data_IF_411972831344
#
_entry.id   IF_411972831344
#
_cell.length_a   1.000
_cell.length_b   1.000
_cell.length_c   1.000
_cell.angle_alpha   90.00
_cell.angle_beta   90.00
_cell.angle_gamma   90.00
#
_symmetry.space_group_name_H-M   'P 1'
#
loop_
_entity.id
_entity.type
_entity.pdbx_description
1 polymer ?
#
# COMPACT_ATOMS: atom_id res chain seq x y z
N UNK A 1 4.35 32.23 16.61
CA UNK A 1 5.44 31.18 15.64
C UNK A 1 4.16 30.05 15.19
N UNK A 2 3.08 30.29 14.36
CA UNK A 2 1.84 29.23 14.19
C UNK A 2 2.20 28.60 13.00
N UNK A 3 2.37 27.48 12.96
CA UNK A 3 2.82 26.35 12.06
C UNK A 3 2.43 26.42 10.47
N UNK A 4 2.60 27.27 9.66
CA UNK A 4 1.75 26.58 8.29
C UNK A 4 1.98 25.03 8.05
N UNK A 5 0.16 25.07 8.02
CA UNK A 5 -0.65 23.85 7.84
C UNK A 5 0.25 22.85 6.24
N UNK A 6 0.71 21.54 5.99
CA UNK A 6 1.34 21.08 4.77
C UNK A 6 -0.24 21.55 3.61
N UNK A 7 -1.08 21.55 4.16
CA UNK A 7 -2.19 21.95 3.76
C UNK A 7 -3.26 23.37 3.20
N UNK A 8 -1.65 24.09 3.83
CA UNK A 8 -2.33 25.70 3.13
C UNK A 8 -2.29 25.72 1.83
N UNK A 9 -3.25 25.81 1.00
CA UNK A 9 -3.43 25.95 -0.37
C UNK A 9 -4.02 27.81 0.19
N UNK A 10 -2.57 28.32 -0.66
CA UNK A 10 -2.71 29.99 -0.20
C UNK A 10 -3.96 30.60 -0.40
N UNK A 11 -4.40 31.72 0.34
CA UNK A 11 -5.22 32.59 0.51
C UNK A 11 -6.06 33.23 -0.64
N UNK A 12 -5.60 32.26 -1.81
CA UNK A 12 -6.11 32.29 -3.43
C UNK A 12 -6.57 31.30 -3.62
N UNK A 13 -6.96 30.42 -3.24
CA UNK A 13 -7.37 29.33 -4.08
C UNK A 13 -8.41 28.40 -3.39
N UNK A 14 -9.55 28.11 -3.60
CA UNK A 14 -10.41 27.64 -3.39
C UNK A 14 -10.77 25.91 -3.19
N UNK A 15 -11.02 25.41 -2.25
CA UNK A 15 -11.35 24.18 -1.99
C UNK A 15 -12.18 23.35 -3.04
N UNK A 16 -13.11 24.28 -3.40
CA UNK A 16 -13.90 23.34 -4.81
C UNK A 16 -13.41 23.06 -5.85
N UNK A 17 -12.46 24.05 -5.87
CA UNK A 17 -11.10 24.23 -7.40
C UNK A 17 -10.60 22.58 -7.06
N UNK A 18 -9.76 22.94 -6.27
CA UNK A 18 -9.05 21.68 -5.87
C UNK A 18 -9.89 19.90 -6.06
N UNK A 19 -11.01 19.91 -5.70
CA UNK A 19 -11.61 18.85 -5.93
C UNK A 19 -12.33 18.59 -7.23
N UNK A 20 -12.41 19.48 -8.14
CA UNK A 20 -12.80 19.67 -9.09
C UNK A 20 -11.63 18.95 -10.01
N UNK A 21 -10.29 19.41 -9.51
CA UNK A 21 -9.43 18.78 -10.33
C UNK A 21 -8.76 17.66 -9.29
N UNK A 22 -9.30 16.81 -8.45
CA UNK A 22 -8.87 15.36 -7.70
C UNK A 22 -10.23 14.89 -8.77
N UNK A 23 -10.84 15.34 -9.09
CA UNK A 23 -12.19 14.71 -9.59
C UNK A 23 -11.81 14.11 -10.62
N UNK A 24 -11.20 15.21 -11.64
CA UNK A 24 -10.80 14.87 -13.25
C UNK A 24 -9.65 13.94 -13.10
N UNK A 25 -8.60 14.41 -12.33
CA UNK A 25 -7.64 13.52 -12.08
C UNK A 25 -7.58 12.40 -11.54
N UNK A 26 -8.86 11.96 -10.88
CA UNK A 26 -9.58 10.63 -10.80
C UNK A 26 -9.71 9.71 -11.89
N UNK A 27 -10.61 10.74 -12.56
CA UNK A 27 -10.88 10.24 -14.18
C UNK A 27 -10.24 9.58 -14.99
N UNK A 28 -9.40 10.45 -14.80
CA UNK A 28 -7.60 10.51 -15.70
C UNK A 28 -6.98 8.85 -15.41
N UNK A 29 -7.14 8.68 -14.15
CA UNK A 29 -6.05 7.77 -13.69
C UNK A 29 -7.30 6.25 -13.76
N UNK A 30 -8.26 6.04 -14.10
CA UNK A 30 -9.36 5.34 -14.14
C UNK A 30 -9.08 4.68 -15.93
N UNK A 31 -9.31 5.96 -16.74
CA UNK A 31 -9.26 5.70 -17.68
C UNK A 31 -7.94 5.04 -18.37
N UNK A 32 -6.90 5.56 -17.80
CA UNK A 32 -5.49 5.07 -17.83
C UNK A 32 -4.95 3.83 -17.66
N UNK A 33 -5.68 3.77 -16.38
CA UNK A 33 -5.75 1.93 -16.03
C UNK A 33 -6.77 0.83 -16.68
N UNK A 34 -7.45 1.56 -17.36
CA UNK A 34 -8.59 0.81 -18.25
C UNK A 34 -7.86 0.71 -19.39
N UNK A 35 -7.23 1.60 -20.03
CA UNK A 35 -5.89 1.13 -21.27
C UNK A 35 -5.43 0.54 -21.13
N UNK A 36 -4.31 0.60 -20.10
CA UNK A 36 -3.13 -0.64 -19.61
C UNK A 36 -3.42 -1.70 -19.76
N UNK A 37 -4.84 -1.71 -18.97
CA UNK A 37 -5.13 -3.12 -18.74
C UNK A 37 -5.80 -4.37 -20.37
N UNK A 38 -6.41 -3.02 -21.21
CA UNK A 38 -6.34 -3.42 -22.46
C UNK A 38 -5.40 -3.53 -23.25
N UNK A 39 -4.41 -2.80 -23.15
CA UNK A 39 -2.82 -3.34 -23.40
C UNK A 39 -2.10 -4.73 -23.19
N UNK A 40 -1.95 -4.77 -21.68
CA UNK A 40 -1.85 -6.09 -21.20
C UNK A 40 -2.85 -7.31 -21.49
N UNK A 41 -3.88 -7.04 -21.94
CA UNK A 41 -4.69 -8.33 -22.44
C UNK A 41 -4.22 -8.82 -23.66
N UNK A 42 -3.94 -7.51 -24.67
CA UNK A 42 -3.92 -7.53 -26.04
C UNK A 42 -2.69 -8.47 -25.98
N UNK A 43 -1.61 -8.04 -25.16
CA UNK A 43 0.20 -8.60 -25.08
C UNK A 43 -0.08 -9.47 -24.52
N UNK A 44 -0.70 -10.29 -23.44
CA UNK A 44 -0.44 -11.35 -22.94
C UNK A 44 -0.70 -12.66 -23.52
N UNK A 45 -1.17 -12.35 -25.02
CA UNK A 45 -1.01 -13.26 -26.01
C UNK A 45 0.32 -13.72 -26.29
N UNK A 46 1.46 -12.76 -26.18
CA UNK A 46 3.16 -13.34 -26.34
C UNK A 46 3.65 -13.20 -25.24
N UNK A 47 4.49 -14.05 -24.55
CA UNK A 47 5.42 -13.77 -23.40
C UNK A 47 6.57 -13.19 -23.63
N UNK A 48 7.29 -13.30 -24.57
CA UNK A 48 8.44 -11.79 -24.72
C UNK A 48 7.89 -10.56 -24.85
N UNK A 49 6.49 -9.87 -25.24
CA UNK A 49 5.83 -8.56 -25.21
C UNK A 49 5.44 -8.31 -23.74
N UNK A 50 4.94 -9.30 -23.10
CA UNK A 50 4.45 -9.45 -22.10
C UNK A 50 5.28 -9.47 -20.52
N UNK A 51 6.62 -9.61 -20.77
CA UNK A 51 8.11 -9.52 -19.87
C UNK A 51 8.75 -8.70 -20.31
N UNK A 52 8.49 -7.75 -21.50
CA UNK A 52 9.32 -6.55 -21.86
C UNK A 52 8.04 -5.69 -21.27
N UNK A 53 6.93 -5.79 -21.45
CA UNK A 53 6.19 -4.39 -20.68
C UNK A 53 6.38 -4.71 -19.30
N UNK A 54 6.26 -5.71 -18.31
CA UNK A 54 6.73 -6.05 -16.98
C UNK A 54 8.05 -5.26 -16.32
N UNK A 55 9.09 -5.03 -17.57
CA UNK A 55 10.10 -4.75 -17.14
C UNK A 55 9.45 -2.71 -17.53
N UNK A 56 9.12 -2.71 -18.32
CA UNK A 56 8.70 -1.43 -18.52
C UNK A 56 7.85 -0.42 -17.25
N UNK A 57 7.15 -0.84 -17.00
CA UNK A 57 6.10 -0.60 -16.10
C UNK A 57 7.19 -0.28 -14.55
N UNK A 58 8.22 -1.51 -14.54
CA UNK A 58 9.13 -1.16 -13.52
C UNK A 58 9.86 0.06 -13.15
N UNK A 59 10.40 -0.36 -14.68
CA UNK A 59 11.45 1.78 -14.95
C UNK A 59 10.37 2.54 -14.67
N UNK A 60 9.50 2.70 -15.19
CA UNK A 60 8.49 4.07 -15.29
C UNK A 60 7.80 4.37 -13.82
N UNK A 61 7.34 3.05 -13.40
CA UNK A 61 7.81 3.18 -11.88
C UNK A 61 8.42 3.41 -10.72
N UNK A 62 9.98 3.10 -11.45
CA UNK A 62 11.10 3.80 -10.16
C UNK A 62 11.20 5.84 -10.72
N UNK A 63 11.02 5.82 -12.32
CA UNK A 63 11.33 7.17 -11.95
C UNK A 63 10.27 7.83 -11.60
N UNK A 64 8.98 7.28 -11.42
CA UNK A 64 8.12 7.92 -10.95
C UNK A 64 7.99 8.36 -9.65
N UNK A 65 8.40 7.71 -9.25
CA UNK A 65 8.75 7.63 -7.33
C UNK A 65 9.89 8.53 -7.12
N UNK A 66 10.86 8.38 -8.05
CA UNK A 66 11.87 9.87 -7.97
C UNK A 66 11.37 11.38 -8.51
N UNK A 67 10.83 11.31 -9.26
CA UNK A 67 9.99 12.75 -9.48
C UNK A 67 9.40 13.18 -8.43
N UNK A 68 8.59 12.19 -7.40
CA UNK A 68 7.87 12.40 -6.91
C UNK A 68 8.49 13.04 -5.21
N UNK A 69 9.51 11.76 -5.02
CA UNK A 69 10.17 12.11 -4.03
C UNK A 69 10.97 14.42 -3.94
N UNK A 70 11.28 14.68 -5.43
CA UNK A 70 11.76 15.65 -5.19
C UNK A 70 10.78 16.62 -5.63
N UNK A 71 9.33 16.55 -6.01
CA UNK A 71 8.02 16.75 -6.05
C UNK A 71 7.96 17.59 -4.68
N UNK A 72 7.99 16.21 -3.29
CA UNK A 72 7.59 16.48 -1.79
C UNK A 72 9.13 17.47 -1.18
N UNK A 73 10.47 17.12 -2.08
CA UNK A 73 11.47 17.75 -1.48
C UNK A 73 11.70 19.77 -1.68
N UNK A 74 10.42 19.43 -2.96
CA UNK A 74 10.72 21.03 -3.47
C UNK A 74 9.39 21.81 -2.55
N UNK A 75 8.35 20.77 -2.67
CA UNK A 75 7.07 21.54 -1.94
C UNK A 75 7.34 21.65 -0.20
N UNK A 76 7.95 20.88 0.90
CA UNK A 76 8.19 20.61 1.94
C UNK A 76 9.70 21.13 2.77
N UNK A 77 10.60 20.92 1.77
CA UNK A 77 11.60 21.66 1.80
C UNK A 77 11.92 22.95 2.11
N UNK A 78 12.19 23.75 3.20
CA UNK A 78 12.47 25.27 3.67
C UNK A 78 13.63 25.57 2.09
N UNK A 79 13.79 25.01 1.27
CA UNK A 79 14.97 25.31 0.70
C UNK A 79 14.31 26.22 -0.48
N UNK A 80 14.99 27.31 -0.97
CA UNK A 80 14.11 28.66 -1.62
C UNK A 80 14.10 27.65 -3.12
N UNK A 81 12.77 27.98 -3.28
CA UNK A 81 12.37 27.07 -4.79
C UNK A 81 13.04 27.92 -6.24
N UNK A 82 13.30 29.26 -6.07
CA UNK A 82 14.20 29.64 -6.78
C UNK A 82 15.77 29.34 -6.87
N UNK A 83 16.55 28.72 -5.82
CA UNK A 83 17.68 28.42 -5.55
C UNK A 83 17.83 28.02 -6.75
N UNK A 84 19.26 28.37 -7.04
CA UNK A 84 20.37 27.95 -8.35
C UNK A 84 19.92 26.22 -7.74
N UNK A 85 20.36 25.81 -6.85
CA UNK A 85 20.36 24.33 -7.38
C UNK A 85 19.17 23.03 -7.04
N UNK A 86 18.18 23.80 -6.52
CA UNK A 86 17.15 23.96 -6.84
C UNK A 86 16.00 23.18 -8.69
N UNK A 87 16.51 24.71 -8.72
CA UNK A 87 16.09 24.90 -10.57
C UNK A 87 17.34 23.84 -11.72
N UNK A 88 18.56 23.71 -11.10
CA UNK A 88 19.55 22.63 -11.43
C UNK A 88 18.86 21.47 -11.21
N UNK A 89 18.53 20.82 -9.92
CA UNK A 89 17.67 19.66 -9.81
C UNK A 89 16.64 19.59 -10.57
N UNK A 90 15.31 20.05 -10.77
CA UNK A 90 14.43 19.90 -11.56
C UNK A 90 15.11 19.76 -13.15
N UNK A 91 15.63 20.36 -13.45
CA UNK A 91 16.27 20.30 -14.73
C UNK A 91 16.99 18.60 -14.75
N UNK A 92 17.85 18.26 -13.93
CA UNK A 92 18.07 16.75 -13.94
C UNK A 92 17.20 15.67 -13.91
N UNK A 93 16.29 16.21 -12.99
CA UNK A 93 15.19 14.88 -13.27
C UNK A 93 14.42 14.85 -14.22
N UNK A 94 13.94 16.22 -14.79
CA UNK A 94 13.51 16.47 -16.50
C UNK A 94 14.15 15.79 -17.37
N UNK A 95 15.43 15.76 -17.39
CA UNK A 95 16.52 14.90 -18.54
C UNK A 95 16.10 13.57 -18.00
N UNK A 96 16.35 13.35 -16.78
CA UNK A 96 16.38 11.50 -16.59
C UNK A 96 15.20 10.88 -17.11
N UNK A 97 14.21 11.91 -16.51
CA UNK A 97 12.77 11.63 -17.00
C UNK A 97 12.21 10.98 -18.35
N UNK A 98 12.63 12.34 -19.28
CA UNK A 98 12.47 12.70 -20.47
C UNK A 98 13.74 11.62 -20.98
N UNK A 99 14.49 11.41 -21.00
CA UNK A 99 15.48 10.50 -21.61
C UNK A 99 14.88 9.43 -21.50
N UNK A 100 15.02 8.31 -20.38
CA UNK A 100 14.37 7.05 -19.95
C UNK A 100 12.98 6.93 -20.99
N UNK A 101 12.20 8.05 -20.76
CA UNK A 101 10.32 7.51 -21.32
C UNK A 101 10.84 7.76 -23.32
N UNK A 102 12.15 8.64 -23.26
CA UNK A 102 12.83 8.18 -24.85
C UNK A 102 13.18 6.94 -25.00
N UNK A 103 14.18 6.90 -24.14
CA UNK A 103 14.82 5.79 -24.39
C UNK A 103 13.75 3.98 -24.67
N UNK A 104 12.87 4.53 -23.60
CA UNK A 104 11.61 3.43 -24.09
C UNK A 104 10.76 3.26 -25.13
N UNK A 105 10.80 4.32 -25.57
CA UNK A 105 9.98 5.16 -27.07
C UNK A 105 10.84 4.83 -28.00
N UNK A 106 12.00 4.47 -27.97
CA UNK A 106 13.13 4.51 -28.95
C UNK A 106 13.16 2.77 -29.28
N UNK A 107 13.03 2.24 -28.23
CA UNK A 107 12.82 0.79 -27.90
C UNK A 107 11.58 0.32 -28.83
N UNK A 108 10.73 1.47 -29.29
CA UNK A 108 9.40 1.08 -29.91
C UNK A 108 8.78 1.57 -30.97
N UNK A 109 9.99 2.24 -31.75
CA UNK A 109 10.19 2.74 -32.69
C UNK A 109 10.72 4.14 -32.92
N UNK A 110 12.01 4.30 -33.66
CA UNK A 110 12.92 5.67 -33.81
C UNK A 110 11.88 6.64 -33.77
N UNK A 111 12.15 7.73 -32.99
CA UNK A 111 11.82 9.10 -32.87
C UNK A 111 13.25 10.40 -32.68
N UNK A 112 14.09 10.74 -33.26
CA UNK A 112 14.81 11.56 -33.03
C UNK A 112 14.75 13.10 -32.89
N UNK A 113 14.38 13.15 -32.35
CA UNK A 113 14.90 15.00 -31.93
C UNK A 113 14.81 15.06 -30.36
N UNK A 114 16.01 16.54 -30.41
CA UNK A 114 16.72 17.24 -29.07
C UNK A 114 15.51 17.89 -28.42
N UNK A 115 15.17 17.35 -27.16
CA UNK A 115 14.13 18.15 -26.42
C UNK A 115 14.72 18.98 -25.68
N UNK A 116 15.98 19.23 -25.11
CA UNK A 116 16.41 19.65 -24.13
C UNK A 116 17.40 21.31 -24.48
N UNK A 117 16.46 22.16 -24.73
CA UNK A 117 17.44 23.64 -24.29
C UNK A 117 17.53 23.86 -22.75
N UNK A 118 19.11 23.90 -22.16
CA UNK A 118 19.01 24.41 -20.65
C UNK A 118 19.07 25.72 -20.57
N UNK A 119 18.44 26.28 -19.60
CA UNK A 119 18.66 27.46 -19.25
C UNK A 119 20.18 28.32 -19.30
N UNK A 120 20.14 29.40 -19.68
CA UNK A 120 21.38 29.91 -19.42
C UNK A 120 22.07 30.08 -18.06
N UNK A 121 21.70 30.05 -17.23
CA UNK A 121 21.95 30.46 -15.92
C UNK A 121 22.09 29.53 -14.49
N UNK A 122 22.12 28.22 -15.37
CA UNK A 122 22.16 27.21 -14.52
C UNK A 122 23.94 26.77 -14.81
N UNK A 123 24.79 26.40 -13.30
CA UNK A 123 25.81 25.26 -13.77
C UNK A 123 26.18 24.36 -14.33
N UNK A 124 26.52 24.26 -15.35
CA UNK A 124 26.30 22.25 -15.78
C UNK A 124 27.00 21.35 -14.90
N UNK A 125 27.99 21.84 -13.93
CA UNK A 125 28.15 21.16 -12.93
C UNK A 125 27.57 20.55 -11.54
N UNK A 126 26.25 21.63 -11.39
CA UNK A 126 25.63 21.62 -10.51
C UNK A 126 24.66 20.49 -11.24
N UNK A 127 24.25 20.58 -12.41
CA UNK A 127 23.20 19.94 -12.87
C UNK A 127 23.53 17.98 -12.95
N UNK A 128 25.20 18.13 -13.43
CA UNK A 128 25.66 16.70 -13.47
C UNK A 128 25.96 16.28 -11.75
N UNK A 129 26.16 16.94 -10.74
CA UNK A 129 26.22 16.35 -9.75
C UNK A 129 25.09 15.93 -9.56
N UNK A 130 23.80 16.59 -9.21
CA UNK A 130 22.48 16.10 -9.16
C UNK A 130 22.36 14.47 -9.92
N UNK A 131 22.04 14.65 -11.11
CA UNK A 131 22.32 13.74 -12.41
C UNK A 131 22.93 12.08 -12.01
N UNK A 132 23.72 12.34 -11.34
CA UNK A 132 24.91 11.52 -10.17
C UNK A 132 24.21 10.98 -9.30
N UNK A 133 24.12 11.93 -8.40
CA UNK A 133 22.92 11.76 -7.63
C UNK A 133 21.52 11.03 -7.40
N UNK A 134 21.00 11.27 -8.47
CA UNK A 134 19.96 10.57 -9.40
C UNK A 134 19.90 9.21 -9.42
N UNK A 135 21.05 9.07 -10.59
CA UNK A 135 21.94 7.81 -10.49
C UNK A 135 21.87 6.86 -9.47
N UNK A 136 22.42 7.52 -8.74
CA UNK A 136 23.00 6.16 -7.33
C UNK A 136 21.37 6.30 -6.87
N UNK A 137 20.72 6.75 -6.46
CA UNK A 137 19.08 6.82 -6.11
C UNK A 137 18.32 5.54 -6.91
N UNK A 138 18.60 6.02 -8.57
CA UNK A 138 17.90 5.08 -9.17
C UNK A 138 18.32 3.36 -8.82
N UNK A 139 19.74 3.44 -8.43
CA UNK A 139 20.60 1.81 -8.60
C UNK A 139 19.54 1.61 -7.23
N UNK A 140 19.75 2.56 -5.88
CA UNK A 140 19.71 2.09 -4.99
C UNK A 140 17.74 1.42 -4.38
N UNK A 141 17.27 2.27 -5.16
CA UNK A 141 15.72 1.79 -5.66
C UNK A 141 15.33 0.38 -6.30
N UNK A 142 16.01 0.42 -7.51
CA UNK A 142 16.24 -0.93 -8.02
C UNK A 142 16.67 -2.02 -7.37
N UNK A 143 17.69 -2.04 -6.62
CA UNK A 143 18.53 -3.03 -5.86
C UNK A 143 17.52 -2.99 -4.12
N UNK A 144 16.54 -2.40 -3.79
CA UNK A 144 15.64 -2.30 -3.01
C UNK A 144 14.83 -3.29 -3.43
N UNK A 145 14.14 -2.86 -4.71
CA UNK A 145 12.58 -3.32 -5.09
C UNK A 145 13.57 -5.16 -5.68
N UNK A 146 14.36 -5.22 -6.37
CA UNK A 146 14.77 -6.57 -6.50
C UNK A 146 14.59 -7.55 -5.33
N UNK A 147 15.45 -6.76 -3.96
CA UNK A 147 14.95 -7.57 -2.92
C UNK A 147 14.24 -8.27 -2.15
N UNK A 148 12.98 -6.86 -2.56
CA UNK A 148 11.58 -6.87 -2.70
C UNK A 148 10.78 -8.01 -3.25
N UNK A 149 11.30 -8.11 -4.38
CA UNK A 149 10.88 -9.24 -5.42
C UNK A 149 10.93 -10.55 -5.29
N UNK A 150 12.36 -11.02 -5.04
CA UNK A 150 13.08 -12.24 -4.34
C UNK A 150 12.93 -12.59 -3.39
N UNK A 151 12.90 -11.72 -1.81
CA UNK A 151 12.87 -12.31 -0.90
C UNK A 151 11.65 -12.53 -0.08
N UNK A 152 10.73 -11.57 -0.73
CA UNK A 152 9.29 -11.77 -0.23
C UNK A 152 8.11 -12.24 -0.75
N UNK A 153 8.50 -11.99 -2.81
CA UNK A 153 7.13 -12.16 -3.41
C UNK A 153 7.81 -13.68 -4.07
N UNK A 154 8.92 -14.11 -4.40
CA UNK A 154 9.10 -15.30 -5.32
C UNK A 154 8.27 -16.96 -5.11
N UNK A 155 8.22 -16.79 -3.91
CA UNK A 155 7.34 -17.89 -3.37
C UNK A 155 5.85 -18.27 -3.42
N UNK A 156 5.09 -17.26 -4.14
CA UNK A 156 3.44 -17.36 -4.21
C UNK A 156 3.22 -16.44 -5.13
N UNK A 157 2.35 -17.14 -6.36
CA UNK A 157 1.67 -16.12 -7.53
C UNK A 157 0.78 -15.25 -6.58
N UNK A 158 0.24 -15.42 -6.09
CA UNK A 158 -0.43 -14.57 -5.26
C UNK A 158 -0.33 -12.86 -5.07
N UNK A 159 1.12 -13.04 -4.33
CA UNK A 159 1.62 -11.90 -4.32
C UNK A 159 2.35 -11.40 -5.28
N UNK A 160 2.74 -12.12 -6.10
CA UNK A 160 2.85 -11.39 -7.17
C UNK A 160 2.28 -10.85 -8.11
N UNK A 161 0.79 -11.62 -8.08
CA UNK A 161 0.29 -10.79 -8.86
C UNK A 161 -0.71 -8.95 -8.16
N UNK A 162 0.08 -8.92 -6.66
CA UNK A 162 -0.46 -7.56 -5.82
C UNK A 162 0.74 -6.52 -6.48
N UNK A 163 2.33 -7.15 -6.55
CA UNK A 163 3.13 -6.39 -6.43
C UNK A 163 3.30 -5.85 -8.11
N UNK A 164 2.87 -6.75 -9.01
CA UNK A 164 2.43 -6.04 -10.47
C UNK A 164 1.30 -5.28 -10.51
N UNK A 165 0.24 -5.32 -10.17
CA UNK A 165 -0.89 -4.07 -9.19
C UNK A 165 -0.36 -2.89 -9.11
N UNK A 166 0.28 -3.37 -7.88
CA UNK A 166 0.97 -1.98 -7.08
C UNK A 166 2.60 -1.48 -8.26
N UNK A 167 2.88 -1.95 -8.77
CA UNK A 167 3.73 -1.13 -10.05
C UNK A 167 2.96 -0.41 -11.62
N UNK A 168 1.89 -0.91 -11.33
CA UNK A 168 1.39 -0.60 -12.18
C UNK A 168 0.59 0.59 -11.87
N UNK A 169 0.12 0.89 -10.83
CA UNK A 169 -0.35 2.12 -10.09
C UNK A 169 0.34 2.72 -9.41
N UNK A 170 1.43 2.80 -8.86
CA UNK A 170 2.81 4.00 -8.94
C UNK A 170 3.65 4.60 -10.43
N UNK A 171 3.62 3.56 -11.43
CA UNK A 171 3.98 4.29 -12.60
C UNK A 171 2.74 4.76 -13.34
N UNK A 172 1.42 5.10 -13.15
CA UNK A 172 0.29 5.67 -14.01
C UNK A 172 0.98 7.06 -12.78
N UNK A 173 0.55 6.86 -11.82
CA UNK A 173 0.58 8.12 -11.19
C UNK A 173 2.05 9.26 -11.15
N UNK A 174 3.20 8.23 -11.40
CA UNK A 174 4.21 9.42 -11.60
C UNK A 174 4.35 9.37 -13.13
N UNK A 175 3.94 8.59 -14.15
CA UNK A 175 3.66 9.27 -15.10
C UNK A 175 2.23 10.72 -15.37
N UNK A 176 1.81 10.58 -14.63
CA UNK A 176 0.59 11.75 -14.36
C UNK A 176 1.15 12.90 -14.10
N UNK A 177 2.24 12.89 -12.89
CA UNK A 177 2.47 13.81 -12.27
C UNK A 177 4.08 14.50 -13.14
N UNK A 178 4.53 13.44 -13.93
CA UNK A 178 5.27 13.90 -15.38
C UNK A 178 4.44 14.63 -16.14
N UNK A 179 3.71 14.55 -16.53
CA UNK A 179 3.03 15.29 -18.03
C UNK A 179 2.46 16.90 -17.10
N UNK A 180 1.91 16.74 -15.97
CA UNK A 180 2.22 17.84 -15.03
C UNK A 180 3.12 18.64 -15.59
N UNK A 181 4.18 18.64 -14.73
CA UNK A 181 5.46 19.08 -14.68
C UNK A 181 6.08 19.46 -15.93
N UNK A 182 6.35 18.39 -17.01
CA UNK A 182 6.44 19.17 -18.28
C UNK A 182 5.33 20.00 -18.91
N UNK A 183 4.01 19.94 -18.77
CA UNK A 183 3.35 20.94 -18.82
C UNK A 183 3.52 22.29 -18.39
N UNK A 184 3.81 22.72 -16.95
CA UNK A 184 4.15 23.62 -16.54
C UNK A 184 5.51 24.23 -16.69
N UNK A 185 6.84 23.42 -16.62
CA UNK A 185 8.14 23.87 -16.90
C UNK A 185 8.01 23.83 -18.50
N UNK A 186 8.05 23.98 -19.32
CA UNK A 186 8.28 23.20 -20.96
C UNK A 186 6.92 24.04 -21.61
N UNK A 187 5.72 23.52 -21.21
CA UNK A 187 4.31 24.39 -21.79
C UNK A 187 4.42 25.79 -21.51
N UNK A 188 4.97 26.44 -21.13
CA UNK A 188 5.08 28.40 -20.50
C UNK A 188 3.83 28.38 -19.88
N UNK A 189 2.57 27.44 -19.24
CA UNK A 189 1.99 27.46 -18.44
C UNK A 189 2.21 28.14 -17.30
N UNK A 190 1.78 29.47 -17.12
CA UNK A 190 2.01 30.26 -15.41
C UNK A 190 1.67 29.49 -14.13
N UNK A 191 2.81 28.70 -13.42
CA UNK A 191 3.00 27.55 -12.46
C UNK A 191 1.62 28.32 -11.63
N UNK A 192 1.70 29.30 -11.58
CA UNK A 192 1.14 30.04 -10.12
C UNK A 192 -0.12 30.68 -10.26
N UNK A 193 -0.66 30.41 -11.19
CA UNK A 193 -1.94 30.37 -11.73
C UNK A 193 -2.67 29.79 -10.52
N UNK A 194 -3.85 30.51 -10.01
CA UNK A 194 -4.66 29.59 -9.18
C UNK A 194 -5.21 28.32 -9.60
N UNK A 195 -5.65 28.06 -10.72
CA UNK A 195 -6.09 26.70 -11.64
C UNK A 195 -5.01 25.93 -11.28
N UNK A 196 -3.63 26.21 -11.73
CA UNK A 196 -2.34 25.59 -11.67
C UNK A 196 -1.89 24.77 -10.36
N UNK A 197 -2.33 26.11 -9.37
CA UNK A 197 -1.54 25.52 -8.18
C UNK A 197 -2.92 24.69 -7.47
N UNK A 198 -3.72 24.56 -7.73
CA UNK A 198 -5.09 23.61 -7.47
C UNK A 198 -4.93 22.16 -8.15
N UNK A 199 -4.65 22.07 -8.91
CA UNK A 199 -3.90 20.65 -9.88
C UNK A 199 -3.12 20.38 -9.35
N UNK A 200 -1.68 21.09 -9.33
CA UNK A 200 -0.52 20.91 -8.34
C UNK A 200 -0.78 19.80 -7.07
N UNK A 201 -1.61 20.18 -6.18
CA UNK A 201 -2.25 20.31 -5.06
C UNK A 201 -2.90 19.00 -5.41
N UNK A 202 -4.11 18.81 -5.90
CA UNK A 202 -4.94 17.97 -6.64
C UNK A 202 -3.89 16.65 -7.02
N UNK A 203 -3.08 16.41 -7.59
CA UNK A 203 -1.75 15.56 -7.72
C UNK A 203 -1.36 15.20 -7.02
N UNK A 204 -1.19 15.94 -5.50
CA UNK A 204 0.04 15.60 -4.40
C UNK A 204 -0.76 14.92 -3.69
N UNK A 205 -2.04 15.17 -3.39
CA UNK A 205 -3.03 14.83 -2.61
C UNK A 205 -3.53 13.12 -3.05
N UNK A 206 -3.46 12.76 -4.37
CA UNK A 206 -4.05 11.74 -4.92
C UNK A 206 -2.76 10.29 -4.92
N UNK A 207 -1.74 11.11 -5.09
CA UNK A 207 -0.03 10.42 -4.79
C UNK A 207 -0.07 10.01 -3.40
N UNK A 208 0.00 10.98 -2.51
CA UNK A 208 0.06 10.91 -1.43
C UNK A 208 -0.67 9.59 -0.83
N UNK A 209 -2.13 9.41 -0.96
CA UNK A 209 -3.21 8.41 -0.75
C UNK A 209 -2.48 7.35 -1.60
N UNK A 210 -2.45 7.26 -2.49
CA UNK A 210 -1.91 5.96 -3.46
C UNK A 210 -0.44 5.47 -2.59
N UNK A 211 0.21 6.05 -2.15
CA UNK A 211 1.82 5.20 -1.40
C UNK A 211 0.71 4.96 -0.19
N UNK A 212 0.49 5.55 0.69
CA UNK A 212 0.14 5.07 1.59
C UNK A 212 -0.70 3.97 2.29
N UNK A 213 -1.58 3.68 0.16
CA UNK A 213 -2.42 2.84 0.44
C UNK A 213 -1.58 1.81 0.10
N UNK A 214 -0.28 1.73 -0.81
CA UNK A 214 0.57 1.02 -1.40
C UNK A 214 1.39 0.31 0.12
N UNK A 215 1.96 1.69 0.83
CA UNK A 215 2.82 0.72 2.15
C UNK A 215 1.94 0.04 3.03
N UNK A 216 0.52 0.44 3.13
CA UNK A 216 -0.45 -0.16 4.03
C UNK A 216 -0.60 -1.87 3.99
N UNK A 217 -0.28 -1.81 2.10
CA UNK A 217 -0.32 -3.47 1.39
C UNK A 217 0.83 -4.42 1.75
N UNK A 218 2.09 -3.16 1.55
CA UNK A 218 3.44 -4.14 1.71
C UNK A 218 3.08 -4.48 3.37
N UNK A 219 2.72 -3.54 3.88
CA UNK A 219 2.55 -3.73 5.67
C UNK A 219 2.04 -4.86 5.96
N UNK A 220 0.64 -5.12 5.57
CA UNK A 220 -0.54 -6.18 5.71
C UNK A 220 0.16 -7.61 5.46
N UNK A 221 0.95 -7.61 4.23
CA UNK A 221 1.51 -8.79 3.62
C UNK A 221 2.62 -9.11 4.50
N UNK A 222 3.47 -8.44 4.97
CA UNK A 222 4.72 -8.77 5.80
C UNK A 222 4.19 -8.90 7.31
N UNK A 223 3.06 -8.90 7.50
CA UNK A 223 2.43 -9.09 8.79
C UNK A 223 2.03 -10.83 8.54
N UNK A 224 1.25 -10.87 7.49
CA UNK A 224 0.96 -12.08 6.92
C UNK A 224 1.32 -13.10 6.74
N UNK A 225 2.81 -12.60 6.09
CA UNK A 225 3.81 -13.98 6.02
C UNK A 225 4.49 -14.54 7.34
N UNK A 226 4.09 -13.12 8.47
CA UNK A 226 4.96 -14.02 9.75
C UNK A 226 3.88 -14.68 10.08
N UNK A 227 2.89 -13.95 10.30
CA UNK A 227 1.39 -15.31 11.00
C UNK A 227 1.35 -16.89 10.17
N UNK A 228 1.26 -16.46 8.49
CA UNK A 228 1.70 -17.75 7.98
C UNK A 228 2.88 -18.58 8.05
N UNK A 229 3.95 -18.14 8.43
CA UNK A 229 5.28 -18.80 9.07
C UNK A 229 5.03 -19.81 10.20
N UNK A 230 4.28 -18.71 11.22
CA UNK A 230 3.96 -19.53 12.43
C UNK A 230 2.91 -20.43 12.42
N UNK A 231 1.93 -20.25 11.55
CA UNK A 231 0.44 -21.44 10.99
C UNK A 231 1.32 -22.26 10.90
N UNK A 232 2.47 -22.44 9.95
CA UNK A 232 3.04 -23.87 9.35
C UNK A 232 3.83 -24.69 10.22
N UNK A 233 4.35 -23.73 10.83
CA UNK A 233 4.86 -24.31 11.95
C UNK A 233 4.13 -24.85 13.10
N UNK A 234 3.05 -24.55 13.50
CA UNK A 234 2.49 -25.16 14.66
C UNK A 234 1.64 -26.19 13.93
N UNK A 235 1.31 -26.29 12.91
CA UNK A 235 0.58 -26.94 12.15
C UNK A 235 1.22 -29.16 12.22
N UNK A 236 2.48 -28.36 12.17
CA UNK A 236 3.63 -29.84 12.39
C UNK A 236 4.02 -30.05 13.50
N UNK A 237 3.11 -29.67 15.02
CA UNK A 237 3.53 -29.72 16.01
C UNK A 237 2.28 -30.65 16.52
N UNK A 238 2.24 -31.46 17.07
CA UNK A 238 1.71 -32.77 17.56
C UNK A 238 0.70 -32.54 18.69
N UNK A 239 -0.42 -33.13 18.86
CA UNK A 239 -1.60 -32.20 19.94
C UNK A 239 -0.82 -33.24 21.33
N UNK A 240 -0.20 -34.23 20.85
CA UNK A 240 0.61 -35.04 21.81
C UNK A 240 1.35 -34.30 22.73
N UNK A 241 2.44 -33.66 21.50
CA UNK A 241 3.99 -32.78 21.74
C UNK A 241 3.62 -31.51 23.11
N UNK A 242 2.29 -30.78 22.64
CA UNK A 242 1.55 -30.06 23.85
C UNK A 242 1.06 -30.37 25.33
N UNK A 243 0.61 -31.74 24.72
CA UNK A 243 0.39 -31.93 26.34
C UNK A 243 1.58 -32.22 27.27
N UNK A 244 2.79 -32.92 26.58
CA UNK A 244 3.79 -33.46 26.93
C UNK A 244 4.43 -31.61 27.36
N UNK A 245 4.38 -30.79 26.76
CA UNK A 245 4.91 -29.78 26.99
C UNK A 245 4.30 -28.64 27.85
N UNK A 246 3.19 -29.06 28.00
CA UNK A 246 1.84 -29.01 29.00
C UNK A 246 2.25 -29.17 30.40
N UNK A 247 2.77 -30.45 30.62
CA UNK A 247 2.67 -31.61 31.79
C UNK A 247 4.67 -30.88 32.38
N UNK A 248 5.65 -31.01 31.75
CA UNK A 248 6.77 -30.10 31.86
C UNK A 248 7.15 -29.26 32.28
N UNK A 249 5.87 -27.89 31.91
CA UNK A 249 6.32 -26.77 32.34
C UNK A 249 5.46 -26.10 33.69
N UNK A 250 5.00 -27.64 34.29
CA UNK A 250 4.87 -27.45 35.66
C UNK A 250 5.90 -27.76 36.72
N UNK A 251 6.99 -28.73 36.10
CA UNK A 251 8.23 -28.92 36.61
C UNK A 251 9.52 -28.00 36.75
N UNK A 252 9.17 -26.81 35.59
CA UNK A 252 10.66 -25.82 35.10
C UNK A 252 10.10 -24.47 35.30
N UNK A 253 10.43 -23.36 36.34
CA UNK A 253 9.92 -22.21 36.86
C UNK A 253 10.39 -20.91 35.53
N UNK A 254 11.34 -21.01 34.69
CA UNK A 254 11.10 -20.38 33.35
C UNK A 254 10.60 -19.77 32.87
N UNK A 255 9.54 -18.65 32.71
CA UNK A 255 8.62 -18.45 31.42
C UNK A 255 7.99 -17.08 30.95
N UNK A 256 8.70 -16.74 29.83
CA UNK A 256 8.16 -15.78 29.06
C UNK A 256 7.85 -15.42 27.85
N UNK A 257 8.81 -16.18 26.98
CA UNK A 257 8.92 -16.04 25.75
C UNK A 257 7.75 -17.24 24.82
N UNK A 258 8.60 -18.49 25.29
CA UNK A 258 8.29 -19.65 25.27
C UNK A 258 6.76 -20.00 25.71
N UNK A 259 5.61 -19.70 26.45
CA UNK A 259 4.80 -19.48 26.82
C UNK A 259 4.08 -19.23 26.15
N UNK A 260 4.26 -17.74 25.51
CA UNK A 260 3.43 -17.23 24.62
C UNK A 260 3.21 -17.88 23.13
N UNK A 261 4.72 -18.09 22.74
CA UNK A 261 4.31 -19.22 21.63
C UNK A 261 3.80 -20.67 21.77
N UNK A 262 3.83 -21.01 22.82
CA UNK A 262 2.88 -22.66 23.22
C UNK A 262 1.36 -22.29 23.37
N UNK A 263 1.11 -20.84 23.64
CA UNK A 263 -0.17 -20.54 23.69
C UNK A 263 -0.89 -20.11 22.57
N UNK A 264 -0.37 -19.54 21.58
CA UNK A 264 -0.95 -19.45 19.71
C UNK A 264 -0.73 -20.64 19.54
N UNK A 265 0.15 -22.03 19.24
CA UNK A 265 0.06 -23.14 19.04
C UNK A 265 -1.24 -24.09 19.31
N UNK A 266 -1.21 -23.91 20.41
CA UNK A 266 -2.69 -24.82 21.21
C UNK A 266 -3.66 -24.16 20.83
N UNK A 267 -3.81 -22.84 20.78
CA UNK A 267 -4.83 -22.01 19.84
C UNK A 267 -5.28 -22.67 18.37
N UNK A 268 -4.14 -22.47 17.58
CA UNK A 268 -4.09 -22.55 16.59
C UNK A 268 -5.10 -24.56 16.56
N UNK A 269 -4.45 -25.30 17.13
CA UNK A 269 -4.49 -26.81 17.32
C UNK A 269 -5.72 -26.73 17.33
N UNK A 270 -6.21 -25.87 18.40
CA UNK A 270 -7.88 -26.41 18.86
C UNK A 270 -8.89 -25.46 17.64
N UNK A 271 -8.51 -24.82 16.94
CA UNK A 271 -9.51 -24.04 16.01
C UNK A 271 -9.51 -25.11 14.92
N UNK A 272 -8.05 -25.39 14.36
CA UNK A 272 -7.72 -26.93 13.22
C UNK A 272 -9.02 -27.87 13.72
N UNK A 273 -8.94 -28.50 14.79
CA UNK A 273 -9.70 -29.64 15.36
C UNK A 273 -11.03 -29.42 15.42
N UNK A 274 -11.86 -27.93 15.78
CA UNK A 274 -12.95 -28.03 15.52
C UNK A 274 -13.98 -27.91 14.26
N UNK A 275 -12.53 -27.21 13.09
CA UNK A 275 -13.05 -26.84 11.93
C UNK A 275 -13.20 -28.26 11.44
N UNK A 276 -12.06 -29.01 11.53
CA UNK A 276 -11.83 -30.64 10.94
C UNK A 276 -13.64 -31.81 11.37
N UNK A 277 -13.89 -31.38 12.76
CA UNK A 277 -14.43 -32.24 13.38
C UNK A 277 -16.45 -31.56 12.96
N UNK A 278 -16.31 -29.70 12.42
CA UNK A 278 -17.50 -29.42 12.06
C UNK A 278 -17.55 -29.64 10.56
N UNK A 279 -17.02 -29.97 9.77
CA UNK A 279 -16.94 -30.09 8.52
C UNK A 279 -16.46 -31.79 8.05
N UNK A 280 -16.68 -32.34 8.59
CA UNK A 280 -16.26 -34.04 8.59
C UNK A 280 -14.86 -34.43 7.61
N UNK A 281 -14.33 -33.23 8.14
CA UNK A 281 -12.98 -33.55 6.92
C UNK A 281 -12.05 -34.73 7.76
N UNK A 282 -11.03 -35.08 6.54
CA UNK A 282 -9.92 -35.83 6.84
C UNK A 282 -8.31 -34.99 7.86
N UNK A 283 -7.90 -36.11 8.44
CA UNK A 283 -6.88 -35.38 9.62
C UNK A 283 -6.05 -35.05 8.57
N UNK A 284 -6.06 -35.60 7.49
CA UNK A 284 -4.31 -35.63 6.52
C UNK A 284 -4.89 -34.16 5.77
N UNK A 285 -6.01 -33.16 5.91
CA UNK A 285 -6.34 -32.32 5.50
C UNK A 285 -5.65 -30.79 6.24
N UNK A 286 -5.06 -29.84 5.61
CA UNK A 286 -4.08 -28.65 5.51
C UNK A 286 -4.63 -27.62 5.97
N UNK A 287 -5.39 -27.13 7.32
CA UNK A 287 -5.69 -26.81 7.80
C UNK A 287 -5.46 -24.76 7.34
N UNK A 288 -3.48 -25.09 7.70
CA UNK A 288 -3.34 -23.83 7.80
C UNK A 288 -3.07 -23.41 6.18
N UNK A 289 -2.79 -24.52 5.43
CA UNK A 289 -3.02 -24.28 3.86
C UNK A 289 -4.12 -23.55 3.27
N UNK A 290 -5.35 -24.06 3.63
CA UNK A 290 -6.68 -23.28 3.20
C UNK A 290 -7.02 -21.89 4.03
N UNK A 291 -6.83 -21.70 5.26
CA UNK A 291 -7.34 -20.48 5.83
C UNK A 291 -5.95 -19.42 5.28
N UNK A 292 -4.60 -19.82 4.65
CA UNK A 292 -4.06 -18.68 3.89
C UNK A 292 -4.21 -18.90 2.62
N UNK A 293 -5.06 -19.52 2.18
CA UNK A 293 -4.91 -19.09 0.78
C UNK A 293 -6.84 -18.29 0.96
N UNK A 294 -7.88 -18.68 1.75
CA UNK A 294 -9.02 -17.78 1.75
C UNK A 294 -8.62 -16.39 2.31
N UNK A 295 -7.56 -16.49 3.11
CA UNK A 295 -7.15 -15.12 4.04
C UNK A 295 -6.64 -14.51 2.86
N UNK A 296 -5.38 -15.21 1.78
CA UNK A 296 -5.27 -14.34 0.76
C UNK A 296 -6.09 -13.85 -0.30
N UNK A 297 -7.28 -14.50 -0.65
CA UNK A 297 -8.13 -13.84 -1.31
C UNK A 297 -9.08 -12.49 -0.91
N UNK A 298 -9.30 -12.73 0.21
CA UNK A 298 -9.79 -11.58 1.05
C UNK A 298 -8.85 -10.06 0.86
N UNK A 299 -7.92 -10.17 1.41
CA UNK A 299 -6.56 -9.59 1.25
C UNK A 299 -6.57 -8.66 0.20
N UNK A 300 -6.65 -9.53 -0.94
CA UNK A 300 -6.70 -8.92 -1.98
C UNK A 300 -7.55 -7.86 -2.80
N UNK A 301 -8.97 -8.16 -2.36
CA UNK A 301 -10.38 -7.78 -2.12
C UNK A 301 -9.88 -5.96 -1.05
N UNK A 302 -9.60 -6.15 -0.32
CA UNK A 302 -8.87 -5.23 1.05
C UNK A 302 -8.14 -4.03 0.19
N UNK A 303 -7.09 -4.76 -0.28
CA UNK A 303 -6.31 -3.86 -0.73
C UNK A 303 -6.56 -3.11 -2.43
N UNK A 304 -7.01 -3.63 -3.10
CA UNK A 304 -7.94 -3.48 -4.38
C UNK A 304 -8.77 -2.36 -3.58
N UNK A 305 -8.12 -0.90 -4.36
CA UNK A 305 -9.30 0.13 -4.62
C UNK A 305 -9.87 -0.45 -5.96
N UNK A 306 -11.42 -0.26 -6.26
CA UNK A 306 -12.20 -0.52 -7.09
C UNK A 306 -12.42 0.90 -7.27
N UNK A 307 -12.64 1.07 -8.92
CA UNK A 307 -13.48 2.29 -9.12
C UNK A 307 -15.01 2.89 -8.48
N UNK A 308 -15.56 2.07 -7.82
CA UNK A 308 -16.57 2.19 -7.19
C UNK A 308 -16.10 3.01 -5.80
N UNK A 309 -14.83 2.53 -5.28
CA UNK A 309 -14.38 3.33 -4.13
C UNK A 309 -14.31 4.71 -4.06
N UNK A 310 -13.50 4.80 -5.32
CA UNK A 310 -13.80 6.21 -6.05
C UNK A 310 -14.58 7.07 -6.06
N UNK A 311 -15.66 6.49 -6.73
CA UNK A 311 -17.00 7.24 -6.54
C UNK A 311 -17.69 7.71 -5.52
N UNK A 312 -17.05 6.67 -4.33
CA UNK A 312 -17.65 6.96 -2.60
C UNK A 312 -16.72 7.52 -2.28
N UNK A 313 -15.55 7.82 -2.44
CA UNK A 313 -14.67 8.73 -2.29
C UNK A 313 -14.81 10.13 -2.74
N UNK A 314 -15.02 10.43 -3.74
CA UNK A 314 -15.31 11.57 -4.49
C UNK A 314 -16.71 12.11 -4.19
N UNK A 315 -17.94 11.04 -4.28
CA UNK A 315 -19.22 11.78 -3.67
C UNK A 315 -18.72 12.00 -2.28
N UNK A 316 -18.31 11.45 -1.28
CA UNK A 316 -18.11 11.86 -0.27
C UNK A 316 -17.71 13.62 0.02
N UNK A 317 -16.40 13.56 -0.47
CA UNK A 317 -15.84 14.85 -0.75
C UNK A 317 -16.70 16.20 -0.95
N UNK A 318 -17.33 15.49 -2.20
CA UNK A 318 -18.29 16.80 -3.05
C UNK A 318 -19.54 16.98 -1.49
N UNK A 319 -19.74 16.12 -1.31
CA UNK A 319 -20.91 16.05 -0.04
C UNK A 319 -20.14 16.71 1.02
N UNK A 320 -19.23 16.65 1.37
CA UNK A 320 -18.44 17.34 2.58
C UNK A 320 -17.90 19.10 2.13
N UNK A 321 -17.92 18.95 0.69
CA UNK A 321 -17.70 20.45 0.18
C UNK A 321 -18.86 21.44 0.16
N UNK A 322 -20.09 20.88 -0.38
CA UNK A 322 -21.47 21.40 -0.23
C UNK A 322 -22.05 21.57 1.13
N UNK A 323 -21.68 20.81 2.19
CA UNK A 323 -21.96 20.73 3.53
C UNK A 323 -21.42 22.50 3.81
N UNK A 324 -19.90 22.72 3.58
CA UNK A 324 -18.81 23.87 3.91
C UNK A 324 -19.67 25.09 3.02
N UNK A 325 -19.86 24.98 1.74
CA UNK A 325 -21.06 25.87 1.26
C UNK A 325 -22.08 26.31 1.75
N UNK A 326 -22.64 25.55 2.44
CA UNK A 326 -24.36 25.89 2.97
C UNK A 326 -23.87 26.55 4.57
N UNK A 327 -22.94 25.94 5.40
CA UNK A 327 -22.18 26.67 6.24
C UNK A 327 -21.59 28.16 6.47
N UNK A 328 -21.03 28.49 5.15
CA UNK A 328 -20.51 29.89 4.93
C UNK A 328 -21.83 30.65 4.62
N UNK A 329 -22.68 30.32 4.32
CA UNK A 329 -24.58 30.94 4.12
C UNK A 329 -24.49 31.24 5.36
N UNK A 330 -23.94 30.84 6.66
CA UNK A 330 -24.41 31.23 8.20
C UNK A 330 -23.62 31.95 8.75
N UNK A 331 -22.30 33.15 7.74
CA UNK A 331 -21.17 34.05 8.65
C UNK A 331 -20.54 33.08 10.23
N UNK A 332 -20.39 31.53 10.23
CA UNK A 332 -19.78 31.13 10.79
C UNK A 332 -18.42 30.94 10.74
N UNK A 333 -16.97 30.79 11.34
CA UNK A 333 -15.80 30.43 11.66
C UNK A 333 -15.31 29.69 11.02
N UNK A 334 -15.60 28.90 9.80
CA UNK A 334 -15.40 28.10 9.21
C UNK A 334 -14.22 27.15 9.08
N UNK A 335 -13.19 27.90 8.92
CA UNK A 335 -12.21 27.45 8.68
C UNK A 335 -11.67 26.48 9.50
N UNK A 336 -12.15 26.66 11.26
CA UNK A 336 -11.64 25.67 12.07
C UNK A 336 -12.76 24.58 12.69
N UNK A 337 -14.29 24.90 12.35
CA UNK A 337 -15.44 24.05 12.36
C UNK A 337 -14.97 23.11 11.85
N UNK A 338 -14.68 22.69 10.26
CA UNK A 338 -13.98 21.92 9.29
C UNK A 338 -13.31 21.20 9.49
N UNK A 339 -12.16 21.56 10.04
CA UNK A 339 -11.37 20.61 10.51
C UNK A 339 -11.87 20.13 11.99
N UNK A 340 -12.40 20.75 12.72
CA UNK A 340 -12.81 20.27 13.89
C UNK A 340 -13.23 18.77 13.51
N UNK A 341 -14.48 18.70 12.55
CA UNK A 341 -15.61 18.19 12.34
C UNK A 341 -15.25 16.98 11.37
N UNK A 342 -14.18 17.15 10.64
CA UNK A 342 -13.11 16.21 9.60
C UNK A 342 -12.71 15.14 10.54
N UNK A 343 -11.84 16.05 11.57
CA UNK A 343 -11.26 15.35 12.56
C UNK A 343 -12.16 14.37 13.64
N UNK A 344 -13.15 15.11 13.90
CA UNK A 344 -14.16 14.52 15.07
C UNK A 344 -15.08 13.19 13.85
N UNK A 345 -14.95 13.30 12.56
CA UNK A 345 -15.32 12.39 11.90
C UNK A 345 -14.19 10.93 11.55
N UNK A 346 -12.77 11.41 11.37
CA UNK A 346 -12.32 10.37 11.46
C UNK A 346 -11.86 9.71 13.08
N UNK A 347 -12.13 10.49 14.13
CA UNK A 347 -12.15 9.80 15.03
C UNK A 347 -12.88 8.42 15.29
N UNK A 348 -14.40 9.22 14.82
CA UNK A 348 -15.31 7.85 14.75
C UNK A 348 -15.13 7.01 14.04
N UNK A 349 -14.65 7.21 13.14
CA UNK A 349 -13.99 6.29 11.95
C UNK A 349 -12.80 4.96 12.54
N UNK A 350 -12.24 5.50 13.30
CA UNK A 350 -11.08 5.54 13.84
C UNK A 350 -12.07 3.98 15.43
N UNK A 351 -12.71 4.82 16.86
CA UNK A 351 -13.51 4.36 16.94
C UNK A 351 -14.30 3.32 16.78
N UNK A 352 -15.19 3.51 15.57
CA UNK A 352 -15.91 1.86 14.53
C UNK A 352 -14.57 0.89 14.28
N UNK A 353 -13.79 1.12 13.63
CA UNK A 353 -12.62 0.27 13.41
C UNK A 353 -12.33 -0.64 14.81
N UNK A 354 -11.51 0.34 15.99
CA UNK A 354 -11.43 -0.44 17.59
C UNK A 354 -12.76 -1.29 17.84
N UNK A 355 -13.69 -1.31 17.69
CA UNK A 355 -15.46 -1.70 17.93
C UNK A 355 -15.44 -2.81 17.08
N UNK A 356 -15.42 -2.91 15.62
CA UNK A 356 -15.11 -4.13 14.84
C UNK A 356 -13.71 -5.21 14.83
N UNK A 357 -12.97 -4.54 15.04
CA UNK A 357 -11.67 -5.40 16.10
C UNK A 357 -12.02 -6.20 17.29
N UNK A 358 -12.41 -5.33 18.43
CA UNK A 358 -13.13 -6.16 19.52
C UNK A 358 -14.03 -6.94 19.31
N UNK A 359 -14.92 -7.02 18.36
CA UNK A 359 -16.01 -7.84 17.66
C UNK A 359 -15.22 -9.03 16.98
N UNK A 360 -14.09 -9.17 16.14
CA UNK A 360 -13.55 -10.39 15.64
C UNK A 360 -13.01 -10.82 17.04
N UNK A 361 -12.16 -10.16 17.92
CA UNK A 361 -11.74 -10.92 18.88
C UNK A 361 -12.35 -11.25 20.09
N UNK A 362 -13.67 -10.66 20.37
CA UNK A 362 -14.96 -11.52 20.99
C UNK A 362 -15.33 -12.96 20.21
N UNK A 363 -15.25 -12.71 18.92
CA UNK A 363 -15.72 -13.72 18.16
C UNK A 363 -14.87 -15.13 18.14
N UNK A 364 -13.72 -14.79 17.65
CA UNK A 364 -12.66 -15.65 18.23
C UNK A 364 -12.53 -16.19 19.57
N UNK A 365 -12.33 -15.36 20.45
CA UNK A 365 -12.46 -16.27 22.00
C UNK A 365 -13.48 -17.18 21.86
N UNK A 366 -14.82 -16.64 21.61
CA UNK A 366 -16.16 -17.70 21.85
C UNK A 366 -15.77 -19.04 21.13
N UNK A 367 -15.20 -18.92 20.04
CA UNK A 367 -14.68 -20.16 18.87
C UNK A 367 -13.70 -21.11 19.20
N UNK A 368 -12.42 -20.87 20.24
CA UNK A 368 -12.01 -20.81 21.15
C UNK A 368 -12.27 -21.27 22.35
N UNK A 369 -12.89 -21.15 23.19
CA UNK A 369 -13.91 -21.35 24.17
C UNK A 369 -15.01 -22.80 23.85
N UNK A 370 -15.79 -22.89 22.72
CA UNK A 370 -16.35 -24.02 22.24
C UNK A 370 -14.81 -24.93 21.75
N UNK A 371 -14.24 -24.33 21.04
CA UNK A 371 -12.64 -25.34 20.70
C UNK A 371 -12.59 -26.55 21.92
N UNK A 372 -12.45 -26.14 23.30
CA UNK A 372 -12.08 -26.43 24.50
C UNK A 372 -10.99 -25.94 25.73
N UNK A 373 -10.94 -24.72 24.77
CA UNK A 373 -9.68 -23.27 25.09
C UNK A 373 -9.90 -23.27 26.80
N UNK A 374 -9.67 -23.33 27.80
CA UNK A 374 -9.17 -22.97 29.13
C UNK A 374 -8.40 -22.25 29.59
N UNK A 375 -8.27 -21.50 30.00
CA UNK A 375 -7.20 -20.56 31.03
C UNK A 375 -6.84 -21.66 32.27
N UNK A 376 -7.17 -22.13 32.78
CA UNK A 376 -7.14 -23.45 33.67
C UNK A 376 -6.06 -24.42 32.43
N UNK A 377 -5.38 -24.60 33.21
CA UNK A 377 -4.18 -25.60 32.21
C UNK A 377 -4.57 -27.13 32.89
N UNK A 378 -5.06 -27.12 33.80
CA UNK A 378 -5.26 -28.76 33.67
C UNK A 378 -6.29 -29.43 33.29
N UNK A 379 -7.42 -28.35 33.22
CA UNK A 379 -8.60 -28.64 32.28
C UNK A 379 -8.22 -28.63 30.69
N UNK A 380 -7.24 -27.43 30.08
CA UNK A 380 -6.76 -27.66 29.26
C UNK A 380 -6.01 -29.12 28.68
N UNK A 381 -5.18 -29.43 29.51
CA UNK A 381 -4.30 -30.51 29.29
C UNK A 381 -5.43 -32.08 29.25
N UNK A 382 -6.34 -31.74 29.60
CA UNK A 382 -7.85 -32.99 29.74
C UNK A 382 -8.35 -33.00 28.38
N UNK A 383 -8.63 -31.63 27.88
CA UNK A 383 -9.02 -31.88 26.66
C UNK A 383 -8.21 -31.80 25.28
N UNK A 384 -6.88 -31.53 25.72
CA UNK A 384 -6.18 -31.76 24.62
C UNK A 384 -5.50 -33.35 24.56
N UNK A 385 -5.73 -34.16 25.58
CA UNK A 385 -5.51 -35.61 25.68
C UNK A 385 -6.53 -36.21 25.09
N UNK A 386 -7.56 -35.98 25.23
CA UNK A 386 -8.94 -36.15 24.61
C UNK A 386 -9.08 -35.96 22.85
N UNK A 387 -8.52 -35.08 21.90
CA UNK A 387 -7.81 -34.87 20.97
C UNK A 387 -6.84 -35.61 20.59
N UNK A 388 -5.98 -35.70 21.09
CA UNK A 388 -4.56 -36.34 20.89
C UNK A 388 -4.95 -37.98 20.76
N UNK A 389 -5.84 -38.25 21.69
CA UNK A 389 -6.31 -39.86 21.26
C UNK A 389 -7.05 -40.13 20.18
N UNK A 390 -8.42 -39.38 20.11
CA UNK A 390 -8.73 -39.11 18.58
C UNK A 390 -7.85 -39.02 17.14
N UNK A 391 -7.24 -38.28 17.49
CA UNK A 391 -6.12 -37.98 16.20
C UNK A 391 -5.28 -39.89 16.19
N UNK A 392 -4.76 -40.01 17.22
CA UNK A 392 -4.49 -41.29 17.15
C UNK A 392 -5.36 -42.75 16.72
N UNK A 393 -6.56 -42.20 16.60
CA UNK A 393 -7.52 -43.60 16.47
C UNK A 393 -7.62 -43.18 14.67
N UNK A 394 -7.66 -42.04 14.65
CA UNK A 394 -7.84 -41.66 12.75
C UNK A 394 -6.95 -41.70 12.06
N UNK A 395 -5.43 -42.10 12.49
CA UNK A 395 -4.37 -42.31 12.14
C UNK A 395 -4.38 -43.57 11.89
N UNK A 396 -4.87 -44.70 12.96
CA UNK A 396 -4.42 -46.75 12.94
C UNK A 396 -5.69 -47.17 11.61
N UNK A 397 -6.40 -46.29 11.23
CA UNK A 397 -7.69 -46.27 10.24
C UNK A 397 -7.57 -45.90 9.02
#
# INVERSE_FOLDING_TARGET
>A
MAGESLFQVGENVEFWRVLAHVSILAVVLLVFEYVLHYVEHHLARFDKYYHMLQKVYRELMILGLISLVLKIVKEVAPIDSSSKPMIAFQVADLIIFGFAIALELQAIKMAGGSVFHLGEDVALYEVVVVLNALAICLLVFEAALHYLEHHLLAHNDKYQHILKKVYRELMILGLLSFIIKMLTEVGGIDGYSGTMLAFQVADLIIFILAITLVLQAINVLLLLRGYNKRSDRAELITTQDLVDALNSSEAGGKQSKGNLFKKDVVKHRLLRNLFLRRFGLPQLFTFSKYLRRAQATNIVHIIEVEPSMWLLLLGMAWAFSAVEEILEDFEVEMRYELIETLLAFAWVLVLFHILVMLYFRFCVRRLLSIAGFSEDKSVLAVNLSKIANEEAVAWQN
#
